data_IF_175995133980
#
_entry.id   IF_175995133980
#
_cell.length_a   1.000
_cell.length_b   1.000
_cell.length_c   1.000
_cell.angle_alpha   90.00
_cell.angle_beta   90.00
_cell.angle_gamma   90.00
#
_symmetry.space_group_name_H-M   'P 1'
#
loop_
_entity.id
_entity.type
_entity.pdbx_description
1 polymer ?
#
# COMPACT_ATOMS: atom_id res chain seq x y z
N UNK A 1 -10.78 10.62 30.21
CA UNK A 1 -9.74 10.34 28.66
C UNK A 1 -10.53 10.02 27.38
N UNK A 2 -10.48 10.64 26.00
CA UNK A 2 -11.10 9.93 25.02
C UNK A 2 -11.54 8.75 24.83
N UNK A 3 -13.10 8.19 24.78
CA UNK A 3 -12.93 6.83 24.70
C UNK A 3 -12.62 6.92 22.82
N UNK A 4 -11.74 6.24 22.54
CA UNK A 4 -11.77 5.77 21.08
C UNK A 4 -12.34 5.15 20.91
N UNK A 5 -13.13 5.35 19.69
CA UNK A 5 -14.62 5.02 19.17
C UNK A 5 -14.41 4.01 18.14
N UNK A 6 -14.10 2.95 18.15
CA UNK A 6 -13.66 2.18 17.09
C UNK A 6 -14.77 1.87 16.33
N UNK A 7 -15.06 1.92 15.09
CA UNK A 7 -16.32 1.89 13.96
C UNK A 7 -15.89 0.47 12.80
N UNK A 8 -16.85 0.00 12.62
CA UNK A 8 -16.10 -1.05 12.06
C UNK A 8 -17.69 -1.66 11.20
N UNK A 9 -17.73 -2.36 10.36
CA UNK A 9 -18.48 -3.23 9.70
C UNK A 9 -18.51 -4.63 9.19
N UNK A 10 -20.26 -5.46 9.85
CA UNK A 10 -20.07 -6.56 9.85
C UNK A 10 -20.09 -7.22 8.07
N UNK A 11 -19.35 -8.14 7.76
CA UNK A 11 -19.33 -8.36 6.52
C UNK A 11 -20.67 -9.72 6.51
N UNK A 12 -20.49 -10.22 7.58
CA UNK A 12 -21.45 -10.85 7.82
C UNK A 12 -21.96 -11.21 9.63
N UNK A 13 -23.19 -10.98 9.38
CA UNK A 13 -24.10 -11.55 11.08
C UNK A 13 -24.29 -12.83 11.19
N UNK A 14 -23.99 -13.54 12.27
CA UNK A 14 -24.93 -14.77 12.54
C UNK A 14 -25.67 -14.90 13.67
N UNK A 15 -26.42 -15.22 13.98
CA UNK A 15 -27.78 -15.11 14.99
C UNK A 15 -28.06 -16.56 15.48
N UNK A 16 -27.81 -17.28 16.66
CA UNK A 16 -28.13 -18.33 17.27
C UNK A 16 -28.87 -18.57 18.89
N UNK A 17 -29.87 -18.74 18.65
CA UNK A 17 -30.16 -18.98 20.18
C UNK A 17 -29.85 -20.62 20.59
N UNK A 18 -29.54 -20.64 21.78
CA UNK A 18 -29.10 -21.57 23.11
C UNK A 18 -29.66 -20.98 24.11
N UNK A 19 -29.56 -22.83 24.99
CA UNK A 19 -30.17 -22.75 26.42
C UNK A 19 -29.85 -21.21 27.39
N UNK A 20 -28.57 -20.61 26.75
CA UNK A 20 -28.12 -19.54 27.61
C UNK A 20 -28.21 -18.24 27.29
N UNK A 21 -29.05 -18.33 26.26
CA UNK A 21 -29.74 -16.77 25.62
C UNK A 21 -29.42 -16.80 24.14
N UNK A 22 -29.24 -15.51 24.25
CA UNK A 22 -28.73 -15.25 22.14
C UNK A 22 -27.53 -15.08 22.19
N UNK A 23 -26.97 -15.89 21.04
CA UNK A 23 -25.43 -15.49 20.27
C UNK A 23 -25.97 -14.62 19.05
N UNK A 24 -25.05 -13.56 19.38
CA UNK A 24 -24.97 -12.50 17.90
C UNK A 24 -23.10 -13.20 17.76
N UNK A 25 -22.59 -13.54 16.18
CA UNK A 25 -21.10 -13.75 15.74
C UNK A 25 -21.14 -13.23 14.53
N UNK A 26 -20.24 -11.69 14.88
CA UNK A 26 -19.94 -10.50 13.68
C UNK A 26 -18.80 -11.25 13.28
N UNK A 27 -18.93 -11.28 11.50
CA UNK A 27 -17.29 -11.45 11.45
C UNK A 27 -16.80 -9.98 10.57
N UNK A 28 -15.78 -9.42 10.90
CA UNK A 28 -15.32 -8.35 10.54
C UNK A 28 -14.59 -8.11 9.42
N UNK A 29 -13.94 -7.54 8.55
CA UNK A 29 -12.58 -7.59 7.85
C UNK A 29 -11.73 -7.76 8.50
N UNK A 30 -10.67 -8.06 8.22
CA UNK A 30 -8.88 -7.70 9.00
C UNK A 30 -9.11 -6.08 8.71
N UNK A 31 -9.05 -5.65 7.71
CA UNK A 31 -8.92 -4.32 7.33
C UNK A 31 -9.96 -3.18 7.84
N UNK A 32 -10.97 -3.69 8.41
CA UNK A 32 -12.06 -2.45 9.29
C UNK A 32 -11.15 -2.96 10.76
N UNK A 33 -9.98 -3.84 11.66
CA UNK A 33 -10.06 -3.91 12.88
C UNK A 33 -8.75 -2.97 12.50
N UNK A 34 -9.00 -2.59 14.12
CA UNK A 34 -7.66 -1.41 14.37
C UNK A 34 -6.69 -2.11 14.76
N UNK A 35 -5.11 -1.80 15.06
CA UNK A 35 -4.13 -2.47 15.22
C UNK A 35 -4.45 -3.10 16.74
N UNK A 36 -5.03 -1.98 17.80
CA UNK A 36 -4.65 -2.37 19.28
C UNK A 36 -5.97 -3.52 19.18
N UNK A 37 -7.21 -3.54 18.76
CA UNK A 37 -8.33 -4.72 18.67
C UNK A 37 -7.30 -6.21 18.30
N UNK A 38 -6.31 -6.12 17.02
CA UNK A 38 -5.71 -7.36 16.52
C UNK A 38 -5.01 -7.85 17.53
N UNK A 39 -4.25 -6.96 18.45
CA UNK A 39 -2.98 -7.52 18.78
C UNK A 39 -3.58 -7.98 20.53
N UNK A 40 -4.76 -7.83 20.62
CA UNK A 40 -5.28 -8.10 22.09
C UNK A 40 -4.82 -9.69 22.19
N UNK A 41 -5.07 -9.91 23.48
CA UNK A 41 -4.98 -11.48 23.65
C UNK A 41 -6.19 -12.87 23.38
N UNK A 42 -6.01 -13.76 22.73
CA UNK A 42 -7.21 -14.66 22.42
C UNK A 42 -7.53 -14.93 23.67
N UNK A 43 -9.50 -14.42 23.03
CA UNK A 43 -10.11 -14.76 24.64
C UNK A 43 -10.42 -13.44 25.74
N UNK A 44 -9.63 -12.07 25.10
CA UNK A 44 -10.08 -10.83 25.43
C UNK A 44 -11.79 -10.81 25.46
N UNK A 45 -12.46 -9.66 26.65
CA UNK A 45 -13.91 -9.60 26.28
C UNK A 45 -13.64 -7.92 25.73
N UNK A 46 -14.27 -7.66 24.92
CA UNK A 46 -14.63 -6.07 24.59
C UNK A 46 -15.94 -5.61 24.67
N UNK A 47 -16.38 -4.43 24.41
CA UNK A 47 -18.19 -4.04 24.79
C UNK A 47 -18.03 -3.69 23.52
N UNK A 48 -19.20 -3.90 23.29
CA UNK A 48 -19.79 -3.05 21.72
C UNK A 48 -20.84 -2.77 21.85
N UNK A 49 -20.68 -1.53 21.00
CA UNK A 49 -22.40 -0.55 21.03
C UNK A 49 -22.49 -0.73 19.43
N UNK A 50 -24.15 -1.75 19.57
CA UNK A 50 -24.59 -1.23 18.26
C UNK A 50 -25.49 0.04 17.97
N UNK A 51 -25.08 0.80 17.02
CA UNK A 51 -25.96 1.54 16.49
C UNK A 51 -27.08 1.26 15.08
N UNK A 52 -28.15 1.32 14.86
CA UNK A 52 -28.53 1.94 13.68
C UNK A 52 -28.49 2.81 12.98
N UNK A 53 -27.86 2.30 11.67
CA UNK A 53 -27.82 3.56 10.26
C UNK A 53 -28.88 2.76 9.34
N UNK A 54 -29.09 4.47 8.79
CA UNK A 54 -30.02 4.63 7.59
C UNK A 54 -29.48 3.69 6.79
N UNK A 55 -30.04 3.16 5.60
CA UNK A 55 -29.68 2.29 4.14
C UNK A 55 -28.68 3.19 3.38
N UNK A 56 -28.37 4.65 3.29
CA UNK A 56 -27.85 5.71 2.90
C UNK A 56 -26.03 5.80 4.04
N UNK A 57 -26.56 5.24 5.21
CA UNK A 57 -25.47 5.75 5.95
C UNK A 57 -24.64 5.17 5.82
N UNK A 58 -23.20 5.32 5.92
CA UNK A 58 -22.31 4.05 6.06
C UNK A 58 -21.47 4.17 7.58
N UNK A 59 -20.87 3.25 8.10
CA UNK A 59 -20.19 3.52 9.43
C UNK A 59 -19.68 4.57 9.24
N UNK A 60 -19.30 5.02 9.94
CA UNK A 60 -18.70 6.85 11.07
C UNK A 60 -17.35 6.50 10.20
N UNK A 61 -16.49 6.73 9.53
CA UNK A 61 -15.21 6.95 8.97
C UNK A 61 -14.09 6.91 10.19
N UNK A 62 -13.17 6.35 10.42
CA UNK A 62 -12.40 5.98 11.55
C UNK A 62 -11.18 6.82 10.72
N UNK A 63 -11.60 8.70 11.16
CA UNK A 63 -10.92 9.65 11.00
C UNK A 63 -9.36 9.06 11.13
N UNK A 64 -8.77 8.46 12.03
CA UNK A 64 -7.16 8.21 12.04
C UNK A 64 -6.67 7.48 11.17
N UNK A 65 -7.90 5.94 11.26
CA UNK A 65 -7.20 5.16 9.53
C UNK A 65 -7.15 5.66 8.11
N UNK A 66 -8.77 6.40 7.96
CA UNK A 66 -8.35 7.38 6.81
C UNK A 66 -7.31 8.41 6.39
N UNK A 67 -6.73 9.42 7.55
CA UNK A 67 -5.43 9.79 7.72
C UNK A 67 -4.22 9.10 7.12
N UNK A 68 -4.18 7.85 8.04
CA UNK A 68 -3.05 6.94 7.56
C UNK A 68 -2.97 6.45 6.77
N UNK A 69 -3.92 6.05 5.97
CA UNK A 69 -4.42 5.73 4.11
C UNK A 69 -4.00 6.69 2.84
N UNK A 70 -4.71 7.95 3.57
CA UNK A 70 -4.37 9.09 2.43
C UNK A 70 -3.21 9.06 2.78
N UNK A 71 -2.19 9.02 3.75
CA UNK A 71 -0.88 9.30 3.37
C UNK A 71 0.22 8.94 3.17
N UNK A 72 -0.86 7.03 3.23
CA UNK A 72 0.41 6.28 2.05
C UNK A 72 0.12 6.25 0.93
N UNK A 73 -1.05 6.96 0.40
CA UNK A 73 -1.28 6.83 -1.19
C UNK A 73 -0.49 8.24 -1.22
N UNK A 74 -0.43 9.33 -0.44
CA UNK A 74 0.13 10.52 -0.70
C UNK A 74 2.32 10.32 -0.96
N UNK A 75 2.37 9.46 -0.02
CA UNK A 75 4.08 8.97 -0.06
C UNK A 75 4.64 7.77 -1.45
N UNK A 76 3.29 6.84 -1.82
CA UNK A 76 3.59 6.01 -2.56
C UNK A 76 3.03 6.96 -4.24
N UNK A 77 2.21 7.65 -4.78
CA UNK A 77 2.07 9.28 -5.18
C UNK A 77 3.59 9.65 -5.83
N UNK A 78 3.75 10.29 -4.68
CA UNK A 78 5.07 10.91 -4.59
C UNK A 78 6.40 10.26 -5.24
N UNK A 79 6.27 8.58 -4.44
CA UNK A 79 7.66 8.08 -4.72
C UNK A 79 7.37 7.79 -6.77
N UNK A 80 6.65 7.58 -7.06
CA UNK A 80 6.40 7.02 -8.40
C UNK A 80 6.43 8.34 -9.30
N UNK A 81 5.86 9.37 -8.78
CA UNK A 81 6.58 10.87 -9.29
C UNK A 81 8.13 10.95 -9.70
N UNK A 82 8.72 10.38 -8.89
CA UNK A 82 10.11 10.82 -8.14
C UNK A 82 10.72 10.00 -9.53
N UNK A 83 9.73 8.31 -9.47
CA UNK A 83 10.68 7.11 -10.07
C UNK A 83 10.43 7.68 -11.59
N UNK A 84 9.17 8.28 -12.06
CA UNK A 84 8.96 8.61 -13.68
C UNK A 84 10.00 9.56 -14.52
N UNK A 85 10.08 10.48 -13.11
CA UNK A 85 11.27 11.20 -13.89
C UNK A 85 12.89 11.08 -13.81
N UNK A 86 12.77 10.21 -13.06
CA UNK A 86 14.63 9.24 -12.75
C UNK A 86 14.26 8.76 -14.21
N UNK A 87 13.64 7.87 -14.61
CA UNK A 87 13.49 7.01 -15.86
C UNK A 87 13.56 8.08 -16.85
N UNK A 88 12.79 8.66 -16.93
CA UNK A 88 12.21 9.82 -18.42
C UNK A 88 13.95 10.51 -17.91
N UNK A 89 14.37 10.97 -17.53
CA UNK A 89 15.81 11.26 -17.61
C UNK A 89 17.13 10.55 -17.91
N UNK A 90 16.86 9.03 -17.53
CA UNK A 90 17.78 8.19 -17.86
C UNK A 90 17.63 8.03 -19.31
N UNK A 91 16.24 7.99 -19.94
CA UNK A 91 15.79 7.93 -21.32
C UNK A 91 16.42 8.84 -22.16
N UNK A 92 16.68 9.96 -21.22
CA UNK A 92 17.29 11.14 -22.43
C UNK A 92 18.62 11.35 -22.18
N UNK A 93 19.49 10.75 -21.56
CA UNK A 93 20.67 10.92 -21.44
C UNK A 93 21.05 10.37 -22.57
N UNK A 94 22.38 11.07 -22.58
CA UNK A 94 23.47 11.36 -23.82
C UNK A 94 24.31 10.18 -23.61
N UNK A 95 24.53 9.39 -22.79
CA UNK A 95 24.90 8.59 -22.33
C UNK A 95 25.07 7.28 -22.29
N UNK A 96 23.36 7.40 -22.07
CA UNK A 96 22.77 5.63 -22.50
C UNK A 96 23.47 4.75 -23.61
N UNK A 97 23.35 5.20 -24.10
CA UNK A 97 24.13 4.30 -25.23
C UNK A 97 25.38 3.81 -24.89
N UNK A 98 26.52 4.43 -24.27
CA UNK A 98 27.49 4.23 -24.06
C UNK A 98 27.79 3.10 -22.88
N UNK A 99 26.67 3.30 -21.66
CA UNK A 99 26.34 1.78 -20.58
C UNK A 99 25.64 0.76 -21.11
N UNK A 100 24.63 1.12 -22.44
CA UNK A 100 24.60 0.11 -22.91
C UNK A 100 25.27 -0.67 -23.82
N UNK A 101 25.96 -0.64 -24.35
CA UNK A 101 27.32 -0.68 -25.21
C UNK A 101 28.42 -2.13 -24.57
N UNK A 102 28.72 -1.04 -23.29
CA UNK A 102 29.60 -1.62 -22.50
C UNK A 102 28.86 -3.06 -21.52
N UNK A 103 27.78 -3.07 -21.66
CA UNK A 103 26.84 -4.38 -21.11
C UNK A 103 26.17 -5.62 -22.10
N UNK A 104 26.58 -5.22 -23.39
CA UNK A 104 26.32 -5.76 -24.61
C UNK A 104 24.99 -6.53 -24.95
N UNK A 105 23.95 -4.96 -24.10
CA UNK A 105 22.59 -5.18 -24.18
C UNK A 105 21.97 -4.89 -25.93
N UNK A 106 21.35 -6.56 -26.48
CA UNK A 106 21.12 -6.35 -27.67
C UNK A 106 19.86 -6.44 -27.63
N UNK A 107 19.34 -4.43 -28.03
CA UNK A 107 17.74 -4.35 -28.19
C UNK A 107 17.90 -2.20 -28.48
N UNK A 108 16.58 -2.32 -28.47
CA UNK A 108 16.50 -0.71 -28.15
C UNK A 108 16.86 -0.47 -26.61
N UNK A 109 17.58 0.98 -26.67
CA UNK A 109 17.58 0.98 -25.12
C UNK A 109 16.86 1.27 -24.31
N UNK A 110 15.61 1.64 -24.82
CA UNK A 110 14.00 2.43 -23.95
C UNK A 110 13.86 0.77 -23.67
N UNK A 111 13.84 -0.41 -24.23
CA UNK A 111 13.08 -1.54 -24.47
C UNK A 111 13.78 -2.53 -23.23
N UNK A 112 15.59 -2.73 -23.31
CA UNK A 112 16.12 -3.06 -22.23
C UNK A 112 16.11 -2.22 -21.37
N UNK A 113 15.70 -0.81 -20.84
CA UNK A 113 15.09 -0.57 -19.48
C UNK A 113 14.17 -1.14 -18.85
N UNK A 114 13.19 -1.04 -20.00
CA UNK A 114 11.87 -1.24 -19.24
C UNK A 114 11.94 -3.19 -19.06
N UNK A 115 12.59 -3.49 -19.82
CA UNK A 115 12.40 -5.06 -19.93
C UNK A 115 13.44 -5.37 -18.26
N UNK A 116 14.75 -5.14 -18.01
CA UNK A 116 15.21 -4.93 -17.16
C UNK A 116 14.83 -4.34 -15.83
N UNK A 117 13.72 -3.52 -15.90
CA UNK A 117 13.32 -2.96 -14.46
C UNK A 117 11.71 -4.16 -14.44
N UNK A 118 12.25 -5.73 -14.55
CA UNK A 118 11.63 -6.55 -14.86
C UNK A 118 10.21 -7.04 -13.60
N UNK A 119 9.74 -7.94 -14.31
CA UNK A 119 8.77 -8.62 -13.04
C UNK A 119 8.56 -8.36 -11.93
N UNK A 120 7.88 -7.55 -10.91
CA UNK A 120 8.30 -7.12 -9.60
C UNK A 120 7.38 -6.25 -9.15
N UNK A 121 7.13 -5.79 -8.14
CA UNK A 121 6.16 -4.83 -7.52
C UNK A 121 7.15 -3.33 -8.07
N UNK A 122 6.21 -2.22 -8.15
CA UNK A 122 6.67 -0.96 -8.33
C UNK A 122 7.71 -0.99 -7.29
N UNK A 123 8.21 -0.94 -6.31
CA UNK A 123 9.29 -0.72 -5.78
C UNK A 123 10.56 -1.42 -5.96
N UNK A 124 10.72 -2.26 -6.10
CA UNK A 124 11.75 -3.38 -6.62
C UNK A 124 12.02 -2.71 -8.21
N UNK A 125 11.14 -2.76 -8.91
CA UNK A 125 11.70 -1.59 -10.05
C UNK A 125 12.05 -0.27 -10.08
N UNK A 126 11.27 0.60 -8.98
CA UNK A 126 11.83 1.74 -8.57
C UNK A 126 13.68 2.03 -8.05
N UNK A 127 13.61 0.80 -7.16
CA UNK A 127 15.57 0.65 -6.58
C UNK A 127 16.58 0.83 -8.15
N UNK A 128 15.94 -0.49 -8.94
CA UNK A 128 16.39 -1.28 -9.87
C UNK A 128 16.94 0.76 -11.15
N UNK A 129 15.63 1.32 -11.12
CA UNK A 129 16.05 2.11 -12.17
C UNK A 129 16.95 3.04 -11.40
N UNK A 130 16.79 3.33 -9.78
CA UNK A 130 17.77 4.39 -9.28
C UNK A 130 19.46 3.72 -9.01
N UNK A 131 19.64 2.54 -9.36
CA UNK A 131 20.78 1.96 -9.74
C UNK A 131 21.28 2.30 -11.05
N UNK A 132 20.32 2.06 -12.07
CA UNK A 132 21.01 2.73 -13.51
C UNK A 132 21.33 4.29 -13.58
N UNK A 133 20.67 4.75 -12.98
CA UNK A 133 20.98 6.26 -12.96
C UNK A 133 22.03 6.50 -12.60
N UNK A 134 22.42 6.05 -11.03
CA UNK A 134 23.98 6.23 -10.45
C UNK A 134 25.09 5.68 -11.44
N UNK A 135 24.80 4.58 -12.17
CA UNK A 135 26.18 4.25 -13.10
C UNK A 135 25.98 5.41 -14.03
N UNK A 136 25.08 5.44 -14.59
CA UNK A 136 25.11 6.72 -16.02
C UNK A 136 25.36 7.35 -15.55
N UNK A 137 25.34 8.60 -14.28
CA UNK A 137 25.79 9.78 -14.00
C UNK A 137 27.25 9.47 -13.48
N UNK A 138 27.54 8.52 -13.89
CA UNK A 138 29.11 7.60 -13.04
C UNK A 138 30.17 8.06 -14.46
N UNK A 139 29.71 7.80 -15.60
CA UNK A 139 30.32 8.28 -16.90
C UNK A 139 29.90 9.83 -17.18
N UNK A 140 29.37 10.60 -16.52
CA UNK A 140 29.70 11.74 -16.69
C UNK A 140 30.44 12.43 -15.99
N UNK A 141 30.37 12.00 -14.71
CA UNK A 141 32.30 12.90 -13.85
C UNK A 141 33.47 11.65 -13.77
N UNK A 142 33.68 11.16 -15.23
CA UNK A 142 35.11 10.46 -15.55
C UNK A 142 35.70 10.98 -16.77
#
# INVERSE_FOLDING_TARGET
MPEERYVFEAVKMQMSQSKDGWALALRLHPNDLTLDLMQLPVGTRVGVALVPIADDDGAFENRELMSRVAKEEKEEAAHKRKYATVRDGILNSPYLHMWAEERGLAGSEKQEIDNMCGSGTWKERSEEILKIAKEIQSYVQG
#
